data_IF_874517256444
#
_entry.id   IF_874517256444
#
_cell.length_a   1.000
_cell.length_b   1.000
_cell.length_c   1.000
_cell.angle_alpha   90.00
_cell.angle_beta   90.00
_cell.angle_gamma   90.00
#
_symmetry.space_group_name_H-M   'P 1'
#
loop_
_entity.id
_entity.type
_entity.pdbx_description
1 polymer ?
#
# COMPACT_ATOMS: atom_id res chain seq x y z
N UNK A 1 -8.63 39.00 2.53
CA UNK A 1 -7.74 38.30 1.54
C UNK A 1 -6.87 36.79 2.29
N UNK A 2 -6.38 35.93 2.06
CA UNK A 2 -5.88 34.98 2.74
C UNK A 2 -4.42 35.01 2.80
N UNK A 3 -4.14 35.28 4.16
CA UNK A 3 -2.92 35.52 4.59
C UNK A 3 -1.70 34.46 4.24
N UNK A 4 -2.31 33.34 3.78
CA UNK A 4 -1.72 31.63 4.15
C UNK A 4 -0.88 31.62 2.68
N UNK A 5 0.31 31.08 2.50
CA UNK A 5 1.17 30.52 1.99
C UNK A 5 1.78 28.97 1.75
N UNK A 6 0.92 28.31 1.47
CA UNK A 6 1.06 27.21 1.60
C UNK A 6 2.19 26.69 0.45
N UNK A 7 3.03 25.57 1.08
CA UNK A 7 4.32 25.29 0.49
C UNK A 7 4.05 23.55 0.38
N UNK A 8 3.38 23.12 -0.86
CA UNK A 8 3.64 21.83 -1.12
C UNK A 8 5.03 21.33 -0.72
N UNK A 9 5.53 19.94 -0.15
CA UNK A 9 6.56 19.11 0.08
C UNK A 9 6.18 17.91 -0.70
N UNK A 10 5.72 17.28 -0.70
CA UNK A 10 5.33 15.92 -1.22
C UNK A 10 3.79 16.29 -1.80
N UNK A 11 3.44 15.12 -2.46
CA UNK A 11 2.24 14.73 -3.60
C UNK A 11 2.42 13.45 -3.87
N UNK A 12 1.09 12.60 -3.49
CA UNK A 12 0.91 11.33 -3.83
C UNK A 12 -0.72 11.32 -4.41
N UNK A 13 -0.77 10.12 -5.16
CA UNK A 13 -1.75 9.75 -5.32
C UNK A 13 -1.58 8.02 -4.50
N UNK A 14 -3.05 7.92 -4.03
CA UNK A 14 -3.47 7.05 -2.82
C UNK A 14 -5.01 6.62 -3.50
N UNK A 15 -4.90 5.58 -3.09
CA UNK A 15 -6.45 4.52 -2.77
C UNK A 15 -6.78 4.54 -1.60
N UNK A 16 -8.27 5.51 -1.88
CA UNK A 16 -9.15 5.43 -0.62
C UNK A 16 -10.69 4.08 -0.72
N UNK A 17 -10.64 3.87 0.20
CA UNK A 17 -12.11 2.81 0.60
C UNK A 17 -13.11 3.63 1.29
N UNK A 18 -13.99 3.66 0.17
CA UNK A 18 -15.42 4.23 0.63
C UNK A 18 -16.41 3.03 1.43
N UNK A 19 -16.37 3.38 2.28
CA UNK A 19 -17.44 2.37 3.12
C UNK A 19 -18.84 2.20 2.57
N UNK A 20 -19.36 3.15 2.18
CA UNK A 20 -20.62 3.45 2.16
C UNK A 20 -21.09 2.52 0.86
N UNK A 21 -20.22 2.65 -0.59
CA UNK A 21 -20.27 2.06 -1.28
C UNK A 21 -19.56 0.49 -1.46
N UNK A 22 -18.65 0.61 -0.65
CA UNK A 22 -18.06 -0.21 -0.51
C UNK A 22 -16.73 -0.94 -1.61
N UNK A 23 -16.04 -0.03 -1.97
CA UNK A 23 -15.15 0.74 -3.64
C UNK A 23 -13.82 1.21 -2.95
N UNK A 24 -13.49 1.21 -3.90
CA UNK A 24 -11.90 1.48 -4.08
C UNK A 24 -12.22 3.23 -4.85
N UNK A 25 -11.56 4.21 -4.36
CA UNK A 25 -11.34 5.90 -5.12
C UNK A 25 -10.03 6.16 -5.28
N UNK A 26 -9.27 6.32 -6.55
CA UNK A 26 -7.85 7.87 -5.98
C UNK A 26 -8.09 8.80 -5.74
N UNK A 27 -7.29 9.52 -5.47
CA UNK A 27 -7.31 10.62 -4.12
C UNK A 27 -5.36 10.95 -4.49
N UNK A 28 -5.47 12.52 -4.79
CA UNK A 28 -4.43 13.13 -4.76
C UNK A 28 -4.30 13.47 -3.40
N UNK A 29 -2.70 13.48 -2.73
CA UNK A 29 -2.23 13.88 -0.89
C UNK A 29 -1.52 14.72 -1.26
N UNK A 30 -1.82 15.73 -1.08
CA UNK A 30 -0.60 16.83 -0.72
C UNK A 30 -0.06 17.27 0.69
N UNK A 31 1.30 17.11 1.23
CA UNK A 31 1.67 17.30 2.50
C UNK A 31 2.00 18.90 2.07
N UNK A 32 1.57 19.53 3.02
CA UNK A 32 2.01 21.24 2.83
C UNK A 32 2.49 21.74 3.77
N UNK A 33 3.48 22.66 4.16
CA UNK A 33 3.62 23.45 5.07
C UNK A 33 2.83 24.66 5.39
N UNK A 34 2.43 25.42 6.08
CA UNK A 34 2.09 26.84 5.85
C UNK A 34 2.62 27.69 6.28
N UNK A 35 2.67 28.71 6.00
CA UNK A 35 3.15 30.11 6.47
C UNK A 35 1.94 31.40 6.58
N UNK A 36 2.44 32.14 7.63
CA UNK A 36 1.99 33.07 7.43
C UNK A 36 2.70 34.53 7.07
N UNK A 37 1.76 35.50 5.61
CA UNK A 37 2.29 36.59 5.55
C UNK A 37 3.65 36.73 5.50
N UNK A 38 3.97 38.38 5.31
CA UNK A 38 4.69 39.31 4.31
C UNK A 38 6.43 37.98 5.27
N UNK A 39 6.20 37.84 6.36
CA UNK A 39 7.45 37.65 7.22
C UNK A 39 7.16 36.12 7.42
N UNK A 40 6.85 35.05 6.63
CA UNK A 40 6.84 33.80 6.11
C UNK A 40 7.34 32.96 7.40
N UNK A 41 6.37 33.35 8.22
CA UNK A 41 6.99 32.59 9.96
C UNK A 41 5.73 31.30 9.57
N UNK A 42 6.15 29.82 10.22
CA UNK A 42 5.73 28.85 9.59
C UNK A 42 4.24 29.16 11.29
N UNK A 43 3.39 28.13 10.37
CA UNK A 43 1.83 28.57 11.09
C UNK A 43 1.55 26.62 11.91
N UNK A 44 1.70 26.15 9.91
CA UNK A 44 1.20 24.44 10.73
C UNK A 44 1.64 23.21 9.71
N UNK A 45 1.77 22.12 9.68
CA UNK A 45 1.81 21.10 8.83
C UNK A 45 0.08 20.99 8.70
N UNK A 46 -0.21 20.88 7.39
CA UNK A 46 -1.44 20.75 6.70
C UNK A 46 -0.98 18.99 5.63
N UNK A 47 -2.34 18.45 5.59
CA UNK A 47 -2.45 17.53 4.93
C UNK A 47 -4.05 17.91 3.95
N UNK A 48 -3.97 17.80 2.95
CA UNK A 48 -4.84 17.93 2.11
C UNK A 48 -5.11 16.79 0.80
N UNK A 49 -6.30 16.20 1.21
CA UNK A 49 -6.84 15.37 0.04
C UNK A 49 -7.96 15.74 -0.81
N UNK A 50 -7.55 15.30 -2.24
CA UNK A 50 -8.39 15.96 -2.97
C UNK A 50 -9.30 14.91 -4.04
N UNK A 51 -10.45 14.53 -3.80
CA UNK A 51 -11.18 13.69 -4.41
C UNK A 51 -12.52 14.28 -5.22
N UNK A 52 -12.67 14.34 -6.75
CA UNK A 52 -13.91 15.08 -7.79
C UNK A 52 -13.73 16.73 -7.38
N UNK A 53 -12.62 17.09 -6.87
CA UNK A 53 -12.96 18.31 -6.74
C UNK A 53 -13.34 18.99 -5.42
N UNK A 54 -14.00 18.17 -4.56
CA UNK A 54 -13.79 18.02 -3.08
C UNK A 54 -12.21 18.09 -1.85
N UNK A 55 -12.00 18.65 -1.13
CA UNK A 55 -10.88 19.19 -0.70
C UNK A 55 -11.28 18.30 1.18
N UNK A 56 -10.56 17.31 1.64
CA UNK A 56 -10.19 17.21 2.99
C UNK A 56 -9.02 17.32 3.35
N UNK A 57 -8.83 18.11 4.22
CA UNK A 57 -7.96 18.87 5.15
C UNK A 57 -7.71 18.61 6.50
N UNK A 58 -6.66 18.29 6.82
CA UNK A 58 -6.08 18.40 8.27
C UNK A 58 -4.72 18.89 8.53
N UNK A 59 -4.82 19.51 9.39
CA UNK A 59 -3.69 20.17 10.15
C UNK A 59 -3.05 19.86 11.68
N UNK A 60 -1.82 20.37 11.79
CA UNK A 60 -1.20 20.12 13.05
C UNK A 60 -0.02 21.34 13.04
N UNK A 61 0.49 21.95 14.56
CA UNK A 61 1.91 22.27 14.42
C UNK A 61 2.56 21.01 15.08
N UNK A 62 2.71 20.38 15.01
CA UNK A 62 3.25 19.02 15.49
C UNK A 62 4.04 18.63 14.73
N UNK A 63 3.60 18.15 13.59
CA UNK A 63 3.83 17.65 12.49
C UNK A 63 3.13 17.04 11.27
N UNK A 64 4.09 16.29 10.34
CA UNK A 64 2.65 15.81 9.15
C UNK A 64 1.90 14.91 9.83
N UNK A 65 2.79 13.94 10.31
CA UNK A 65 2.03 12.57 10.90
C UNK A 65 0.60 12.81 11.71
N UNK A 66 0.65 13.88 12.53
CA UNK A 66 -0.43 14.15 13.53
C UNK A 66 -1.55 15.11 12.38
N UNK A 67 -0.94 15.89 11.44
CA UNK A 67 -2.13 16.45 10.52
C UNK A 67 -2.74 15.08 9.51
N UNK A 68 -1.84 14.42 8.81
CA UNK A 68 -2.38 13.16 8.41
C UNK A 68 -3.44 12.21 9.36
N UNK A 69 -2.73 11.96 10.47
CA UNK A 69 -4.08 11.71 11.16
C UNK A 69 -5.41 12.66 11.62
N UNK A 70 -5.24 13.65 11.63
CA UNK A 70 -6.61 14.96 11.63
C UNK A 70 -7.22 14.61 10.31
N UNK A 71 -6.51 14.28 9.20
CA UNK A 71 -6.90 14.54 7.59
C UNK A 71 -7.81 13.04 7.28
N UNK A 72 -7.17 11.46 8.30
CA UNK A 72 -7.83 10.66 7.88
C UNK A 72 -9.20 10.74 8.86
N UNK A 73 -9.61 11.00 10.04
CA UNK A 73 -10.26 11.22 10.74
C UNK A 73 -11.29 12.00 9.93
N UNK A 74 -10.93 13.06 9.12
CA UNK A 74 -12.32 13.83 8.62
C UNK A 74 -12.87 13.00 7.61
N UNK A 75 -12.18 12.41 6.63
CA UNK A 75 -12.13 11.51 5.65
C UNK A 75 -13.18 10.57 6.30
N UNK A 76 -13.06 9.49 7.19
CA UNK A 76 -13.75 8.89 7.89
C UNK A 76 -15.26 9.41 8.21
N UNK A 77 -15.40 10.71 8.36
CA UNK A 77 -16.99 11.17 8.78
C UNK A 77 -17.65 10.97 7.81
N UNK A 78 -16.58 11.05 6.33
CA UNK A 78 -17.62 10.93 4.93
C UNK A 78 -17.46 9.54 4.47
N UNK A 79 -16.93 8.51 4.97
CA UNK A 79 -17.22 7.07 5.21
C UNK A 79 -16.10 7.10 4.32
N UNK A 80 -14.60 8.07 3.83
CA UNK A 80 -13.39 7.55 3.20
C UNK A 80 -12.51 7.25 4.35
N UNK A 81 -11.94 5.58 4.18
CA UNK A 81 -10.73 5.37 4.87
C UNK A 81 -9.30 5.75 4.07
N UNK A 82 -8.72 6.00 4.69
CA UNK A 82 -7.60 6.86 3.92
C UNK A 82 -6.46 5.52 4.99
N UNK A 83 -5.83 4.76 4.45
CA UNK A 83 -4.99 3.45 4.36
C UNK A 83 -3.15 3.94 4.21
N UNK A 84 -2.54 4.84 5.17
CA UNK A 84 -1.06 4.85 4.46
C UNK A 84 -0.18 4.57 5.85
N UNK A 85 1.13 4.57 5.33
CA UNK A 85 2.34 3.91 6.49
C UNK A 85 2.01 5.17 7.87
N UNK A 86 1.56 6.53 7.21
CA UNK A 86 1.88 7.14 8.25
C UNK A 86 0.62 7.68 9.37
N UNK A 87 -0.39 7.10 8.76
CA UNK A 87 -1.57 6.19 9.65
C UNK A 87 -1.54 5.19 10.73
N UNK A 88 -0.46 4.80 10.43
CA UNK A 88 -0.64 3.09 11.39
C UNK A 88 0.58 3.37 12.70
N UNK A 89 0.10 2.71 13.59
CA UNK A 89 0.03 2.30 14.91
C UNK A 89 1.65 2.58 15.23
N UNK A 90 2.48 1.66 14.72
CA UNK A 90 3.34 1.12 14.45
C UNK A 90 4.40 2.24 13.67
N UNK A 91 4.36 3.49 12.74
CA UNK A 91 4.64 4.04 12.62
C UNK A 91 5.33 4.96 12.80
N UNK A 92 6.88 5.49 12.86
CA UNK A 92 7.33 6.44 14.18
C UNK A 92 8.26 6.91 13.28
N UNK A 93 8.77 8.40 13.63
CA UNK A 93 9.59 9.47 12.96
C UNK A 93 10.87 9.47 14.03
N UNK A 94 11.77 9.64 13.32
CA UNK A 94 13.50 9.48 14.03
C UNK A 94 13.60 11.03 13.95
N UNK A 95 14.18 11.19 14.92
CA UNK A 95 15.02 13.17 15.26
C UNK A 95 15.57 13.36 14.23
N UNK A 96 15.47 12.45 13.13
CA UNK A 96 16.18 13.12 11.61
C UNK A 96 15.46 12.72 10.17
N UNK A 97 14.31 12.29 10.69
CA UNK A 97 13.38 12.04 9.95
C UNK A 97 12.20 13.06 10.36
N UNK A 98 12.32 13.62 11.10
CA UNK A 98 10.90 14.37 11.53
C UNK A 98 10.10 15.28 10.71
N UNK A 99 9.64 15.26 10.07
CA UNK A 99 8.44 16.06 9.59
C UNK A 99 9.21 15.98 7.97
N UNK A 100 9.82 15.41 7.69
CA UNK A 100 10.52 14.69 6.29
C UNK A 100 9.65 14.14 5.07
N UNK A 101 8.05 13.88 5.61
CA UNK A 101 7.16 12.91 5.14
C UNK A 101 7.93 11.56 5.22
N UNK A 102 8.73 11.03 6.10
CA UNK A 102 9.73 9.54 6.00
C UNK A 102 9.51 9.43 7.66
N UNK A 103 9.64 7.99 7.94
CA UNK A 103 9.74 7.67 8.53
C UNK A 103 9.73 5.45 8.84
N UNK A 104 10.07 4.87 10.33
CA UNK A 104 9.73 3.75 10.05
C UNK A 104 8.54 2.93 10.39
N UNK A 105 8.18 2.17 9.74
CA UNK A 105 7.39 1.01 10.35
C UNK A 105 7.94 -0.23 10.02
N UNK A 106 7.77 -0.99 11.14
CA UNK A 106 8.73 -2.53 11.20
C UNK A 106 9.83 -2.34 10.86
N UNK A 107 10.89 -1.50 11.32
CA UNK A 107 11.88 -1.03 11.29
C UNK A 107 12.48 -0.92 9.92
N UNK A 108 11.30 -0.97 9.02
CA UNK A 108 11.74 -0.50 7.50
C UNK A 108 11.05 1.37 7.17
N UNK A 109 12.25 1.74 6.68
CA UNK A 109 12.58 3.33 6.45
C UNK A 109 10.91 3.12 5.13
N UNK A 110 10.16 3.99 5.23
CA UNK A 110 8.67 4.25 4.67
C UNK A 110 8.89 5.45 4.63
N UNK A 111 8.15 5.96 3.20
CA UNK A 111 7.07 7.40 2.94
C UNK A 111 5.89 7.25 3.65
N UNK A 112 5.28 8.68 4.42
CA UNK A 112 4.05 8.30 5.36
C UNK A 112 2.94 8.46 4.18
N UNK A 113 2.60 8.74 2.97
CA UNK A 113 1.85 8.52 2.22
C UNK A 113 1.96 7.09 1.70
N UNK A 114 2.72 6.26 2.20
CA UNK A 114 2.64 4.99 1.28
C UNK A 114 1.75 3.48 1.47
N UNK A 115 1.32 2.87 0.64
CA UNK A 115 0.02 1.93 0.81
C UNK A 115 0.43 0.44 0.68
N UNK A 116 1.97 0.15 0.55
CA UNK A 116 2.52 -0.67 1.07
C UNK A 116 4.11 -0.36 0.62
N UNK A 117 4.69 -1.77 0.59
CA UNK A 117 6.13 -1.57 1.14
C UNK A 117 6.87 -3.63 0.22
N UNK A 118 7.73 -2.86 -0.74
CA UNK A 118 8.22 -4.38 -0.91
C UNK A 118 9.26 -4.23 0.43
N UNK A 119 9.37 -6.09 0.83
CA UNK A 119 10.17 -6.50 1.79
C UNK A 119 11.65 -6.60 1.70
N UNK A 120 12.62 -6.13 1.71
CA UNK A 120 13.59 -6.78 1.50
C UNK A 120 14.52 -8.39 2.21
N UNK A 121 13.81 -8.99 1.16
CA UNK A 121 14.24 -10.42 1.81
C UNK A 121 15.68 -10.66 2.26
N UNK A 122 16.75 -9.76 1.41
CA UNK A 122 18.25 -9.41 2.04
C UNK A 122 18.23 -8.04 1.60
N UNK A 123 19.18 -7.48 2.36
CA UNK A 123 20.07 -6.21 2.31
C UNK A 123 21.01 -5.74 0.56
N UNK A 124 21.11 -7.13 -0.29
CA UNK A 124 21.11 -6.89 -1.31
C UNK A 124 20.71 -6.97 -2.40
N UNK A 125 19.21 -7.28 -1.82
CA UNK A 125 18.17 -7.30 -3.21
C UNK A 125 17.91 -5.85 -3.89
N UNK A 126 17.98 -5.86 -5.08
CA UNK A 126 18.31 -5.35 -6.02
C UNK A 126 16.82 -4.08 -5.76
N UNK A 127 16.46 -2.75 -5.53
CA UNK A 127 15.35 -2.57 -5.91
C UNK A 127 14.78 -3.15 -7.00
N UNK A 128 13.71 -3.24 -6.84
CA UNK A 128 12.10 -3.38 -7.92
C UNK A 128 12.03 -2.93 -9.03
N UNK A 129 12.93 -3.39 -10.43
CA UNK A 129 12.49 -2.31 -11.68
C UNK A 129 11.91 -3.39 -12.16
N UNK A 130 10.73 -3.22 -12.56
CA UNK A 130 9.67 -3.88 -13.86
C UNK A 130 10.21 -3.57 -14.65
N UNK A 131 10.36 -4.18 -15.82
CA UNK A 131 11.04 -3.98 -17.16
C UNK A 131 10.03 -3.05 -17.91
N UNK A 132 10.21 -2.34 -19.52
CA UNK A 132 9.62 -1.22 -19.81
C UNK A 132 8.05 -1.91 -19.90
N UNK A 133 7.96 -2.90 -20.49
CA UNK A 133 6.40 -3.18 -20.53
C UNK A 133 5.74 -4.31 -19.45
N UNK A 134 6.52 -4.71 -18.53
CA UNK A 134 5.89 -5.26 -17.24
C UNK A 134 4.80 -4.22 -16.39
N UNK A 135 3.95 -4.54 -16.24
CA UNK A 135 2.84 -4.65 -14.84
C UNK A 135 3.31 -5.23 -13.62
N UNK A 136 2.98 -4.38 -12.41
CA UNK A 136 3.31 -5.28 -11.29
C UNK A 136 1.88 -5.75 -10.65
N UNK A 137 2.44 -7.32 -10.46
CA UNK A 137 0.86 -8.06 -9.59
C UNK A 137 1.33 -8.42 -8.27
N UNK A 138 0.57 -7.54 -7.11
CA UNK A 138 0.72 -8.41 -5.87
C UNK A 138 -0.44 -9.76 -6.06
N UNK A 139 0.11 -11.17 -5.39
CA UNK A 139 -0.67 -11.91 -4.68
C UNK A 139 -0.57 -12.24 -3.12
N UNK A 140 -1.69 -12.56 -2.81
CA UNK A 140 -1.66 -13.14 -1.66
C UNK A 140 -1.96 -14.80 -1.01
N UNK A 141 -2.48 -15.12 -2.08
CA UNK A 141 -3.41 -16.08 -2.02
C UNK A 141 -2.26 -17.50 -2.61
N UNK A 142 -3.33 -18.21 -3.36
CA UNK A 142 -2.72 -19.54 -4.30
C UNK A 142 -1.52 -18.68 -5.32
N UNK A 143 -1.78 -17.97 -6.07
CA UNK A 143 -1.10 -17.37 -6.93
C UNK A 143 0.49 -16.77 -6.54
N UNK A 144 0.97 -16.95 -5.25
CA UNK A 144 2.12 -17.22 -4.72
C UNK A 144 2.92 -18.74 -5.01
N UNK A 145 2.23 -19.51 -5.54
CA UNK A 145 2.84 -21.07 -5.99
C UNK A 145 3.32 -20.36 -7.07
N UNK A 146 4.81 -20.30 -7.34
CA UNK A 146 5.64 -20.07 -9.21
C UNK A 146 4.91 -21.36 -10.43
N UNK A 147 4.55 -22.36 -9.48
CA UNK A 147 3.80 -23.20 -10.91
C UNK A 147 2.69 -22.98 -11.26
N UNK A 148 1.90 -22.84 -10.11
CA UNK A 148 0.61 -22.09 -10.65
C UNK A 148 0.58 -20.15 -11.73
N UNK A 149 1.31 -19.79 -11.02
CA UNK A 149 1.59 -18.45 -11.66
C UNK A 149 2.26 -18.92 -13.13
N UNK A 150 3.06 -19.43 -13.29
CA UNK A 150 3.83 -19.65 -14.70
C UNK A 150 2.81 -20.91 -15.67
N UNK A 151 1.94 -21.28 -14.57
CA UNK A 151 0.39 -22.13 -15.71
C UNK A 151 -0.15 -21.04 -16.02
N UNK A 152 -0.30 -19.90 -15.69
CA UNK A 152 -1.35 -18.55 -16.10
C UNK A 152 -0.71 -17.47 -16.51
N UNK A 153 0.48 -17.73 -16.14
CA UNK A 153 1.76 -16.32 -16.89
C UNK A 153 2.99 -17.00 -17.38
N UNK A 154 3.21 -17.71 -18.35
CA UNK A 154 4.66 -18.29 -18.22
C UNK A 154 6.07 -17.55 -18.24
N UNK A 155 5.77 -16.56 -18.35
CA UNK A 155 6.76 -15.12 -18.65
C UNK A 155 6.85 -14.21 -17.41
N UNK A 156 5.82 -14.60 -16.08
CA UNK A 156 5.92 -13.90 -15.03
C UNK A 156 7.26 -13.86 -14.44
N UNK A 157 7.94 -13.22 -13.62
CA UNK A 157 8.78 -12.57 -13.09
C UNK A 157 8.38 -12.81 -11.90
N UNK A 158 8.95 -13.51 -10.46
CA UNK A 158 9.16 -13.21 -9.33
C UNK A 158 9.90 -12.10 -8.88
N UNK A 159 9.66 -10.77 -8.71
CA UNK A 159 9.74 -9.52 -8.26
C UNK A 159 10.76 -9.68 -6.65
N UNK A 160 9.75 -10.04 -5.39
CA UNK A 160 10.44 -10.41 -4.44
C UNK A 160 8.91 -10.11 -3.55
N UNK A 161 9.31 -10.34 -1.97
CA UNK A 161 7.90 -10.13 -1.11
C UNK A 161 7.53 -8.09 -1.30
N UNK A 162 6.74 -8.22 -0.51
CA UNK A 162 6.01 -7.14 -0.19
C UNK A 162 4.45 -7.47 0.81
N UNK A 163 4.51 -6.00 1.47
CA UNK A 163 3.12 -5.81 2.50
C UNK A 163 2.80 -5.14 1.73
N UNK A 164 0.89 -4.98 1.90
CA UNK A 164 0.12 -3.83 1.63
C UNK A 164 -0.39 -3.89 2.86
N UNK A 165 -0.41 -2.19 3.18
CA UNK A 165 -0.66 -1.55 4.57
C UNK A 165 -2.47 -1.16 4.18
N UNK A 166 -2.82 -1.52 5.23
CA UNK A 166 -4.60 -1.08 5.92
C UNK A 166 -6.12 -2.41 5.36
N UNK A 167 -4.86 -3.52 4.86
CA UNK A 167 -5.51 -4.79 4.58
C UNK A 167 -5.39 -5.70 5.44
N UNK A 168 -6.23 -6.72 5.88
CA UNK A 168 -6.63 -7.78 6.16
C UNK A 168 -7.23 -9.00 5.09
N UNK A 169 -6.58 -10.11 5.21
CA UNK A 169 -6.90 -11.37 4.61
C UNK A 169 -8.43 -12.00 5.05
N UNK A 170 -9.32 -11.94 4.52
CA UNK A 170 -10.67 -13.32 4.67
C UNK A 170 -10.89 -14.38 3.71
N UNK A 171 -11.71 -14.90 3.95
CA UNK A 171 -12.23 -16.01 3.13
C UNK A 171 -13.22 -15.41 2.66
N UNK A 172 -13.60 -15.35 1.22
CA UNK A 172 -15.16 -14.84 0.68
C UNK A 172 -15.90 -15.85 0.31
N UNK A 173 -17.35 -15.79 0.14
CA UNK A 173 -17.89 -17.17 0.00
C UNK A 173 -17.82 -18.16 -1.28
N UNK A 174 -17.09 -18.05 -2.36
CA UNK A 174 -16.24 -18.72 -2.99
C UNK A 174 -15.18 -19.60 -2.62
N UNK A 175 -15.09 -19.26 -1.14
CA UNK A 175 -14.06 -20.05 -0.81
C UNK A 175 -12.49 -19.92 -0.84
N UNK A 176 -12.22 -18.75 -1.08
CA UNK A 176 -10.96 -18.11 -1.84
C UNK A 176 -10.28 -16.79 -1.13
N UNK A 177 -9.05 -16.23 -0.64
CA UNK A 177 -8.57 -15.35 -0.30
C UNK A 177 -9.46 -14.08 -0.77
N UNK A 178 -9.66 -13.22 -0.11
CA UNK A 178 -9.85 -11.57 -0.58
C UNK A 178 -9.29 -10.79 0.38
N UNK A 179 -9.25 -9.26 -0.19
CA UNK A 179 -8.69 -8.22 1.04
C UNK A 179 -9.75 -7.65 1.52
N UNK A 180 -9.97 -7.27 2.65
CA UNK A 180 -10.75 -6.64 3.73
C UNK A 180 -10.12 -5.75 3.79
N UNK A 181 -10.68 -3.92 3.73
CA UNK A 181 -10.38 -3.13 4.48
C UNK A 181 -10.10 -2.95 5.97
N UNK A 182 -8.72 -3.31 6.64
CA UNK A 182 -8.94 -2.90 8.22
C UNK A 182 -7.42 -1.79 8.68
N UNK A 183 -8.07 -0.85 9.06
CA UNK A 183 -6.93 -0.06 9.52
C UNK A 183 -5.95 -1.06 10.67
N UNK A 184 -4.30 -0.36 10.25
CA UNK A 184 -3.91 -0.89 11.10
C UNK A 184 -3.60 -2.73 10.73
N UNK A 185 -3.49 -2.98 9.87
CA UNK A 185 -3.29 -4.19 9.63
C UNK A 185 -2.62 -4.36 8.24
N UNK A 186 -1.51 -5.46 7.86
CA UNK A 186 -0.70 -5.88 6.95
C UNK A 186 -0.85 -7.17 6.45
N UNK A 187 -0.99 -7.18 5.01
CA UNK A 187 -0.96 -8.01 4.34
C UNK A 187 0.15 -8.68 3.72
N UNK A 188 0.56 -9.51 3.82
CA UNK A 188 1.90 -9.96 2.97
C UNK A 188 1.80 -11.16 1.86
N UNK A 189 2.26 -10.80 0.81
CA UNK A 189 2.73 -11.19 -0.31
C UNK A 189 3.61 -11.25 -0.99
N UNK A 190 3.41 -11.36 -2.60
CA UNK A 190 4.48 -11.57 -3.41
C UNK A 190 4.38 -10.61 -4.66
N UNK A 191 5.41 -9.76 -5.39
CA UNK A 191 5.10 -9.21 -6.17
C UNK A 191 5.71 -9.76 -7.35
N UNK A 192 4.89 -9.46 -8.85
CA UNK A 192 5.11 -10.52 -9.21
C UNK A 192 5.26 -9.32 -10.51
N UNK A 193 6.48 -9.37 -11.58
CA UNK A 193 6.46 -8.95 -12.84
C UNK A 193 5.61 -9.35 -13.91
N UNK A 194 4.48 -8.85 -14.69
CA UNK A 194 3.68 -9.50 -15.83
C UNK A 194 3.77 -8.84 -16.94
N UNK A 195 3.84 -9.41 -18.34
CA UNK A 195 3.85 -8.53 -19.25
C UNK A 195 1.90 -7.54 -19.25
N UNK A 196 2.58 -5.92 -19.78
CA UNK A 196 1.48 -5.54 -19.70
C UNK A 196 0.44 -6.17 -21.08
N UNK A 197 0.10 -7.07 -21.41
CA UNK A 197 -0.69 -7.54 -22.78
C UNK A 197 -1.03 -8.80 -22.55
N UNK A 198 -0.39 -9.28 -21.23
CA UNK A 198 -0.76 -10.32 -20.75
C UNK A 198 -2.36 -10.81 -21.01
N UNK A 199 -3.08 -11.46 -21.55
CA UNK A 199 -4.72 -11.42 -21.68
C UNK A 199 -5.57 -12.05 -20.32
N UNK A 200 -4.16 -12.66 -19.25
CA UNK A 200 -4.24 -13.13 -18.20
C UNK A 200 -5.58 -12.79 -17.45
N UNK A 201 -4.78 -11.19 -17.15
CA UNK A 201 -5.60 -10.33 -16.34
C UNK A 201 -6.81 -9.59 -17.13
N UNK A 202 -7.49 -9.94 -18.46
CA UNK A 202 -8.42 -9.78 -18.94
C UNK A 202 -9.53 -10.69 -19.06
N UNK A 203 -9.00 -11.95 -19.07
CA UNK A 203 -9.00 -13.33 -18.79
C UNK A 203 -9.60 -13.67 -17.35
N UNK A 204 -9.34 -12.83 -16.41
CA UNK A 204 -9.51 -13.01 -15.04
C UNK A 204 -10.51 -11.95 -14.53
N UNK A 205 -10.66 -10.79 -15.49
CA UNK A 205 -12.24 -9.90 -15.28
C UNK A 205 -13.30 -10.19 -15.90
N UNK A 206 -13.15 -11.37 -16.86
CA UNK A 206 -13.89 -11.67 -17.85
C UNK A 206 -14.50 -13.41 -17.00
N UNK A 207 -14.25 -14.17 -16.78
CA UNK A 207 -14.48 -15.53 -16.46
C UNK A 207 -15.08 -16.02 -15.18
N UNK A 208 -14.73 -15.06 -14.08
CA UNK A 208 -14.57 -15.29 -12.82
C UNK A 208 -16.29 -14.12 -12.31
N UNK A 209 -17.36 -14.44 -12.26
CA UNK A 209 -18.42 -14.06 -12.11
C UNK A 209 -19.19 -13.44 -10.71
N UNK A 210 -17.45 -14.08 -9.53
CA UNK A 210 -18.02 -13.89 -8.43
C UNK A 210 -16.08 -13.04 -7.99
N UNK A 211 -15.36 -13.12 -9.02
CA UNK A 211 -13.97 -12.38 -8.44
C UNK A 211 -13.39 -11.34 -9.49
N UNK A 212 -13.15 -10.56 -9.71
CA UNK A 212 -12.67 -9.28 -8.64
C UNK A 212 -12.54 -8.35 -9.34
N UNK A 213 -12.72 -7.27 -8.05
CA UNK A 213 -12.11 -5.41 -8.45
C UNK A 213 -10.77 -5.32 -8.51
N UNK A 214 -9.97 -5.10 -9.94
CA UNK A 214 -8.63 -4.41 -9.63
C UNK A 214 -8.54 -3.46 -8.90
N UNK A 215 -7.60 -3.40 -7.97
CA UNK A 215 -7.21 -2.71 -6.93
C UNK A 215 -5.73 -2.05 -7.57
N UNK A 216 -5.90 -1.02 -7.62
CA UNK A 216 -4.63 -0.46 -7.84
C UNK A 216 -4.07 0.60 -6.86
N UNK A 217 -2.69 0.20 -6.04
CA UNK A 217 -2.17 0.66 -5.02
C UNK A 217 -0.87 1.04 -5.73
N UNK A 218 -0.40 2.22 -4.69
CA UNK A 218 0.92 2.41 -5.04
C UNK A 218 2.31 2.01 -3.34
N UNK A 219 2.79 1.49 -4.25
CA UNK A 219 4.27 1.13 -3.37
C UNK A 219 5.38 1.78 -3.37
N UNK A 220 6.35 1.94 -2.33
CA UNK A 220 7.03 2.17 -1.78
C UNK A 220 8.50 1.07 -2.60
N UNK A 221 8.97 1.60 -3.33
CA UNK A 221 10.16 0.92 -4.22
C UNK A 221 11.20 1.35 -3.13
N UNK A 222 11.89 0.08 -2.44
CA UNK A 222 13.21 0.90 -1.43
C UNK A 222 14.41 0.84 -2.68
N UNK A 223 15.25 1.70 -3.05
CA UNK A 223 16.57 1.61 -3.38
C UNK A 223 17.04 1.26 -1.89
N UNK A 224 17.93 0.31 -2.46
CA UNK A 224 19.13 -0.09 -0.96
C UNK A 224 19.94 0.85 -0.94
N UNK A 225 20.12 1.51 0.41
CA UNK A 225 21.16 2.50 0.60
C UNK A 225 22.47 1.64 0.46
N UNK A 226 23.24 2.11 -0.57
CA UNK A 226 25.01 1.74 -0.45
C UNK A 226 25.61 2.16 0.37
N UNK A 227 26.26 1.36 1.31
CA UNK A 227 26.91 1.59 2.32
C UNK A 227 27.48 3.24 2.39
N UNK A 228 27.89 3.51 0.61
CA UNK A 228 29.07 4.24 0.83
C UNK A 228 28.76 5.66 0.92
N UNK A 229 27.08 6.15 0.50
CA UNK A 229 26.97 7.70 0.48
C UNK A 229 26.22 7.81 1.68
N UNK A 230 26.19 8.99 2.31
CA UNK A 230 25.96 9.87 3.16
C UNK A 230 25.36 11.03 2.82
N UNK A 231 25.03 10.41 1.30
CA UNK A 231 24.20 12.22 0.32
C UNK A 231 22.53 11.89 0.84
N UNK A 232 22.14 13.16 1.46
CA UNK A 232 21.03 13.28 1.16
C UNK A 232 20.40 12.51 0.04
N UNK A 233 19.54 11.59 0.42
CA UNK A 233 18.61 10.99 -0.36
C UNK A 233 17.56 12.36 -1.16
N UNK A 234 18.13 12.45 -2.58
CA UNK A 234 17.48 13.12 -3.18
C UNK A 234 16.08 13.30 -3.00
N UNK A 235 14.85 14.00 -3.15
CA UNK A 235 13.51 14.11 -3.23
C UNK A 235 12.89 13.14 -3.37
N UNK A 236 13.49 12.68 -4.74
CA UNK A 236 12.82 11.56 -6.08
C UNK A 236 13.46 9.81 -5.37
N UNK A 237 14.25 9.78 -4.56
CA UNK A 237 14.86 8.67 -4.15
C UNK A 237 13.85 7.27 -4.63
N UNK A 238 12.96 7.53 -4.48
CA UNK A 238 11.84 6.63 -4.55
C UNK A 238 11.03 6.22 -5.37
N UNK A 239 11.46 5.53 -6.35
CA UNK A 239 9.95 5.27 -7.53
C UNK A 239 8.74 4.26 -6.97
N UNK A 240 7.45 5.45 -7.30
CA UNK A 240 6.20 5.12 -7.22
C UNK A 240 5.55 3.88 -8.15
N UNK A 241 5.50 2.76 -7.31
CA UNK A 241 5.33 1.91 -8.52
C UNK A 241 3.75 0.90 -7.90
N UNK A 242 3.12 2.01 -9.25
CA UNK A 242 1.91 1.46 -9.27
C UNK A 242 1.58 -0.66 -9.36
N UNK A 243 0.76 -0.84 -8.28
CA UNK A 243 0.47 -2.60 -8.75
C UNK A 243 -0.59 -2.92 -8.85
N UNK A 244 -1.09 -4.04 -9.21
CA UNK A 244 -2.63 -4.60 -9.79
C UNK A 244 -2.52 -5.99 -8.30
N UNK A 245 -3.63 -5.58 -7.71
CA UNK A 245 -4.46 -7.02 -7.00
C UNK A 245 -5.42 -7.22 -7.31
N UNK A 246 -6.52 -8.48 -7.07
CA UNK A 246 -7.79 -8.64 -6.68
C UNK A 246 -8.24 -8.83 -5.76
N UNK A 247 -9.14 -8.22 -5.60
CA UNK A 247 -10.50 -8.11 -4.49
C UNK A 247 -11.59 -8.76 -4.84
N UNK A 248 -12.30 -9.30 -3.67
CA UNK A 248 -13.18 -9.87 -4.06
C UNK A 248 -14.61 -9.18 -4.17
N UNK A 249 -15.32 -8.60 -5.02
CA UNK A 249 -16.88 -8.01 -4.91
C UNK A 249 -17.66 -8.41 -3.65
N UNK A 250 -17.88 -9.91 -3.68
CA UNK A 250 -18.62 -9.90 -2.20
C UNK A 250 -17.22 -9.61 -1.25
N UNK A 251 -18.10 -9.35 0.14
CA UNK A 251 -17.32 -8.78 1.68
C UNK A 251 -17.98 -9.74 2.56
N UNK A 252 -18.68 -10.95 2.25
CA UNK A 252 -19.08 -11.91 2.89
C UNK A 252 -18.32 -12.99 3.17
N UNK A 253 -18.00 -13.39 4.66
CA UNK A 253 -16.96 -14.58 5.11
C UNK A 253 -17.84 -15.91 4.78
N UNK A 254 -17.20 -16.78 4.03
CA UNK A 254 -17.06 -17.87 3.53
C UNK A 254 -16.38 -18.78 4.14
N UNK A 255 -16.43 -20.28 3.81
CA UNK A 255 -15.01 -21.31 4.13
C UNK A 255 -13.92 -21.66 3.25
N UNK A 256 -13.08 -22.02 3.72
CA UNK A 256 -11.85 -22.54 3.07
C UNK A 256 -11.65 -23.44 3.00
N UNK A 257 -11.06 -24.47 1.96
CA UNK A 257 -10.91 -25.89 1.81
C UNK A 257 -9.72 -26.23 2.95
N UNK A 258 -9.42 -27.04 3.99
CA UNK A 258 -8.40 -26.93 4.64
C UNK A 258 -7.27 -27.58 3.94
N UNK A 259 -7.45 -28.37 2.80
CA UNK A 259 -5.85 -28.78 1.92
C UNK A 259 -5.82 -27.11 0.89
N UNK A 260 -6.47 -26.02 0.90
CA UNK A 260 -6.34 -24.74 -0.07
C UNK A 260 -5.63 -24.33 1.36
N UNK A 261 -6.31 -24.20 2.49
CA UNK A 261 -5.43 -23.40 3.32
C UNK A 261 -4.05 -23.59 3.74
N UNK A 262 -3.97 -25.01 3.84
CA UNK A 262 -2.45 -25.69 4.25
C UNK A 262 -1.46 -24.85 3.02
N UNK A 263 -1.83 -25.03 1.51
CA UNK A 263 -1.21 -24.87 1.03
C UNK A 263 -0.83 -23.34 0.59
N UNK A 264 -1.57 -22.51 1.33
CA UNK A 264 -1.14 -21.02 1.23
C UNK A 264 -0.60 -20.82 2.64
N UNK A 265 -0.51 -21.78 3.50
CA UNK A 265 0.46 -21.27 4.85
C UNK A 265 1.46 -22.13 4.84
N UNK A 266 1.67 -23.30 3.92
CA UNK A 266 3.19 -23.53 3.09
C UNK A 266 4.06 -22.94 2.14
N UNK A 267 3.03 -22.05 1.53
CA UNK A 267 3.54 -20.83 0.37
C UNK A 267 4.06 -19.89 1.77
N UNK A 268 3.43 -19.49 2.55
CA UNK A 268 3.53 -18.27 3.14
C UNK A 268 5.18 -18.63 4.15
N UNK A 269 5.11 -19.86 5.12
CA UNK A 269 6.01 -20.28 5.71
C UNK A 269 7.49 -20.55 4.50
N UNK A 270 7.06 -21.13 3.33
CA UNK A 270 8.02 -21.10 2.24
C UNK A 270 9.11 -19.96 2.40
N UNK A 271 8.47 -18.69 1.67
CA UNK A 271 8.83 -17.35 1.93
C UNK A 271 9.55 -16.51 2.68
N UNK A 272 9.33 -17.09 4.26
CA UNK A 272 9.44 -16.41 5.29
C UNK A 272 9.15 -15.26 5.66
N UNK A 273 7.32 -15.22 5.69
CA UNK A 273 6.83 -14.55 5.81
C UNK A 273 6.75 -14.13 7.46
N UNK A 274 6.08 -12.98 8.12
CA UNK A 274 5.65 -12.97 9.37
C UNK A 274 5.52 -13.39 10.32
N UNK A 275 5.85 -14.54 11.32
CA UNK A 275 5.27 -15.69 12.35
C UNK A 275 3.94 -15.20 12.87
N UNK A 276 3.63 -14.32 12.68
CA UNK A 276 2.00 -13.57 13.36
C UNK A 276 1.30 -13.41 12.35
N UNK A 277 2.17 -13.10 11.02
CA UNK A 277 0.77 -13.18 9.70
C UNK A 277 0.16 -14.87 9.42
N UNK A 278 1.57 -15.56 9.62
CA UNK A 278 1.32 -16.98 9.41
C UNK A 278 0.51 -17.68 10.13
N UNK A 279 0.41 -17.30 11.31
CA UNK A 279 -0.47 -17.72 12.55
C UNK A 279 -2.16 -17.25 11.97
N UNK A 280 -2.55 -15.39 11.56
CA UNK A 280 -3.31 -15.40 11.06
C UNK A 280 -3.72 -16.10 9.74
N UNK A 281 -3.33 -16.51 9.08
CA UNK A 281 -3.75 -17.61 7.62
C UNK A 281 -4.11 -19.18 8.37
N UNK A 282 -3.41 -19.74 9.83
CA UNK A 282 -3.86 -20.51 9.78
C UNK A 282 -5.14 -20.70 10.68
N UNK A 283 -5.90 -19.65 10.98
CA UNK A 283 -7.00 -19.33 11.81
C UNK A 283 -8.00 -18.92 11.04
N UNK A 284 -7.81 -19.02 9.69
CA UNK A 284 -8.73 -18.95 8.12
C UNK A 284 -9.62 -20.16 7.93
N UNK A 285 -11.30 -20.15 8.09
CA UNK A 285 -11.94 -20.87 8.23
C UNK A 285 -12.86 -20.72 7.20
#
# INVERSE_FOLDING_TARGET
MSWEHPKVTHSRRITLFNQATCSFQQANVDLLMVYTGKSRVFKEYRVDVSIHGDVFSGSCSHGFKSALVHCAKNLESSHLLMSTAGCMEGFSESGLSYNSGYGYLNNSLVHMLCQGTTLASHPFDHPVQPESHEMLFFSYGLDMDASRMTNHVPTARLLGKTALIGFDVFVNVAGTLSLNYKHNSLVYGLLWGIPSESRWLSDHQDNRQELDRTLCLTIQNKPVPSSRSRQTLPDHAFDDLELITYVGKNFEQGHIATSHREKIVNLAQQYGFDPAYIKTLETLH
#
